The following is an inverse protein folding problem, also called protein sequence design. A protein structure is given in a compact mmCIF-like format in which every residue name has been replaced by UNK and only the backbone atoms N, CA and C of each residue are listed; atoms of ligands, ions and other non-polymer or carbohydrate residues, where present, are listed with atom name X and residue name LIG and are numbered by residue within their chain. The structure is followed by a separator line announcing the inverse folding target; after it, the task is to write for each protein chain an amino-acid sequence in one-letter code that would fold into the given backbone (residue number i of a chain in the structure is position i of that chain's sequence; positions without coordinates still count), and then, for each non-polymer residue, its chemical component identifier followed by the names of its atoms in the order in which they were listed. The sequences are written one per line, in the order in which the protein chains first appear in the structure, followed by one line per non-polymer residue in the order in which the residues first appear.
data_IF_165057360287
#
_entry.id   IF_165057360287
#
_cell.length_a   1.000
_cell.length_b   1.000
_cell.length_c   1.000
_cell.angle_alpha   90.00
_cell.angle_beta   90.00
_cell.angle_gamma   90.00
#
_symmetry.space_group_name_H-M   'P 1'
#
loop_
_entity.id
_entity.type
_entity.pdbx_description
1 polymer ?
#
# COMPACT_ATOMS: atom_id res chain seq x y z
N UNK A 1 -16.38 78.71 -22.61
CA UNK A 1 -14.75 78.78 -22.04
C UNK A 1 -13.87 77.78 -23.07
N UNK A 2 -12.72 77.99 -23.83
CA UNK A 2 -12.32 77.19 -24.77
C UNK A 2 -11.34 76.34 -24.59
N UNK A 3 -11.92 74.93 -25.81
CA UNK A 3 -10.75 73.98 -26.35
C UNK A 3 -9.15 74.74 -26.69
N UNK A 4 -8.21 73.84 -26.91
CA UNK A 4 -7.54 72.55 -26.98
C UNK A 4 -6.56 72.11 -26.06
N UNK A 5 -6.08 71.09 -25.98
CA UNK A 5 -5.08 70.20 -26.39
C UNK A 5 -3.61 70.13 -26.05
N UNK A 6 -2.62 69.09 -26.18
CA UNK A 6 -2.01 68.82 -25.42
C UNK A 6 0.02 68.86 -25.48
N UNK A 7 0.89 68.52 -24.65
CA UNK A 7 2.06 68.26 -25.33
C UNK A 7 3.04 66.78 -25.03
N UNK A 8 3.38 65.95 -25.68
CA UNK A 8 4.20 64.63 -25.73
C UNK A 8 5.46 65.02 -25.27
N UNK A 9 6.58 63.80 -25.04
CA UNK A 9 7.86 64.06 -25.57
C UNK A 9 8.75 64.72 -24.20
N UNK A 10 9.18 63.44 -23.33
CA UNK A 10 10.52 62.38 -24.50
C UNK A 10 10.71 61.75 -23.33
N UNK A 11 11.02 60.52 -24.17
CA UNK A 11 11.82 59.03 -23.92
C UNK A 11 13.67 59.52 -23.46
N UNK A 12 14.05 59.12 -22.68
CA UNK A 12 15.72 58.49 -21.74
C UNK A 12 15.95 57.62 -21.64
N UNK A 13 16.31 56.80 -22.10
CA UNK A 13 17.23 55.37 -21.44
C UNK A 13 18.05 56.08 -20.95
N UNK A 14 18.88 55.43 -19.64
CA UNK A 14 20.02 55.48 -19.16
C UNK A 14 20.27 54.00 -18.46
N UNK A 15 21.24 53.08 -18.51
CA UNK A 15 21.95 52.24 -18.40
C UNK A 15 23.02 52.58 -17.57
N UNK A 16 23.17 52.70 -16.18
CA UNK A 16 24.38 52.67 -15.42
C UNK A 16 24.68 51.62 -14.20
N UNK A 17 25.53 50.73 -14.98
CA UNK A 17 25.93 49.68 -14.23
C UNK A 17 27.25 50.20 -13.48
N UNK A 18 27.06 49.80 -12.07
CA UNK A 18 28.40 49.98 -11.19
C UNK A 18 28.40 48.89 -9.90
N UNK A 19 29.24 47.96 -10.38
CA UNK A 19 29.84 47.13 -9.51
C UNK A 19 31.21 47.65 -8.23
N UNK A 20 30.30 47.06 -7.18
CA UNK A 20 31.26 47.18 -6.18
C UNK A 20 30.78 46.89 -4.91
N UNK A 21 30.96 45.82 -4.50
CA UNK A 21 31.83 44.82 -3.67
C UNK A 21 32.27 45.66 -1.96
N UNK A 22 31.60 44.91 -1.08
CA UNK A 22 32.21 44.73 0.38
C UNK A 22 31.53 44.17 0.98
N UNK A 23 31.91 42.90 1.12
CA UNK A 23 32.27 42.03 3.01
C UNK A 23 31.05 41.38 3.30
N UNK A 24 30.89 40.05 2.67
CA UNK A 24 30.45 39.05 3.27
C UNK A 24 30.03 39.09 4.95
N UNK A 25 29.46 38.61 5.59
CA UNK A 25 29.12 37.99 6.70
C UNK A 25 28.74 36.31 5.78
N UNK A 26 29.76 35.44 6.28
CA UNK A 26 29.65 33.89 6.26
C UNK A 26 27.88 33.46 6.52
N UNK A 27 27.18 33.70 5.72
CA UNK A 27 26.20 32.75 5.98
C UNK A 27 26.58 31.17 6.82
N UNK A 28 26.32 31.36 7.30
CA UNK A 28 26.37 30.16 8.29
C UNK A 28 24.95 28.99 7.93
N UNK A 29 25.74 28.33 6.91
CA UNK A 29 25.43 27.32 6.22
C UNK A 29 24.35 26.36 7.61
N UNK A 30 23.18 26.92 7.71
CA UNK A 30 22.16 25.66 8.44
C UNK A 30 22.47 24.35 8.29
N UNK A 31 23.37 23.54 8.68
CA UNK A 31 23.79 22.23 9.12
C UNK A 31 22.13 21.86 8.41
N UNK A 32 21.90 21.14 7.71
CA UNK A 32 20.43 20.31 7.71
C UNK A 32 20.93 19.72 8.90
N UNK A 33 20.15 19.03 10.10
CA UNK A 33 19.86 18.34 11.06
C UNK A 33 18.74 17.21 11.09
N UNK A 34 19.49 16.61 9.55
CA UNK A 34 18.19 15.77 9.03
C UNK A 34 19.04 14.35 10.06
N UNK A 35 19.37 14.88 11.18
CA UNK A 35 20.13 13.42 11.68
C UNK A 35 18.78 12.99 13.18
N UNK A 36 18.10 12.00 12.85
CA UNK A 36 17.36 11.28 13.79
C UNK A 36 17.80 10.28 14.20
N UNK A 37 18.73 10.17 15.04
CA UNK A 37 18.88 9.03 16.11
C UNK A 37 18.85 7.89 15.53
N UNK A 38 17.61 7.48 15.22
CA UNK A 38 17.61 6.16 14.40
C UNK A 38 18.13 6.04 13.29
N UNK A 39 19.35 5.69 12.34
CA UNK A 39 18.98 5.51 10.83
C UNK A 39 17.83 4.80 10.34
N UNK A 40 17.11 5.24 9.55
CA UNK A 40 16.10 4.03 8.74
C UNK A 40 16.51 2.76 8.51
N UNK A 41 17.72 2.53 7.99
CA UNK A 41 18.25 1.55 7.72
C UNK A 41 18.12 0.47 9.05
N UNK A 42 18.71 0.98 9.97
CA UNK A 42 18.71 0.22 11.55
C UNK A 42 17.63 -0.25 12.39
N UNK A 43 16.14 0.44 12.01
CA UNK A 43 14.68 0.10 12.18
C UNK A 43 14.16 -1.28 11.38
N UNK A 44 14.32 -1.84 10.06
CA UNK A 44 14.00 -2.50 9.35
C UNK A 44 15.09 -3.83 9.36
N UNK A 45 16.07 -3.53 9.52
CA UNK A 45 17.07 -4.52 10.50
C UNK A 45 16.93 -4.75 11.30
N UNK A 46 16.70 -4.03 12.51
CA UNK A 46 16.00 -4.36 13.68
C UNK A 46 14.91 -5.83 13.99
N UNK A 47 13.82 -5.30 12.90
CA UNK A 47 12.95 -6.13 12.81
C UNK A 47 12.65 -7.35 11.87
N UNK A 48 14.18 -7.22 11.13
CA UNK A 48 14.28 -8.61 10.39
C UNK A 48 15.24 -9.23 11.43
N UNK A 49 15.84 -8.93 12.48
CA UNK A 49 16.60 -9.54 13.03
C UNK A 49 15.28 -10.28 14.36
N UNK A 50 14.78 -9.80 14.60
CA UNK A 50 13.64 -10.49 16.13
C UNK A 50 13.50 -11.60 15.67
N UNK A 51 12.96 -12.33 14.71
CA UNK A 51 12.91 -13.69 14.25
C UNK A 51 13.81 -14.54 13.63
N UNK A 52 14.96 -13.47 13.51
CA UNK A 52 16.42 -14.39 12.58
C UNK A 52 16.73 -15.96 13.31
N UNK A 53 17.20 -16.64 12.27
CA UNK A 53 18.16 -17.71 12.85
C UNK A 53 19.24 -17.42 13.22
N UNK A 54 19.66 -18.01 14.45
CA UNK A 54 21.27 -17.85 15.24
C UNK A 54 22.23 -18.21 13.59
N UNK A 55 23.17 -18.35 14.17
CA UNK A 55 24.42 -18.89 13.46
C UNK A 55 24.26 -20.65 13.42
N UNK A 56 24.04 -21.18 14.87
CA UNK A 56 24.12 -22.45 14.36
C UNK A 56 23.22 -23.28 13.81
N UNK A 57 22.04 -22.10 14.68
CA UNK A 57 20.27 -22.67 13.68
C UNK A 57 20.35 -22.79 11.63
N UNK A 58 21.14 -21.37 11.51
CA UNK A 58 21.77 -21.44 10.18
C UNK A 58 22.33 -22.82 9.62
N UNK A 59 23.72 -23.03 10.35
CA UNK A 59 24.42 -24.20 9.83
C UNK A 59 23.72 -26.01 9.98
N UNK A 60 22.46 -25.62 11.13
CA UNK A 60 21.88 -26.73 11.24
C UNK A 60 20.72 -26.94 9.97
N UNK A 61 20.49 -26.19 8.84
CA UNK A 61 20.16 -26.30 7.45
C UNK A 61 20.67 -27.32 6.59
N UNK A 62 22.54 -27.01 6.80
CA UNK A 62 23.63 -27.62 5.65
C UNK A 62 23.05 -28.66 5.47
N UNK A 63 22.96 -29.29 4.71
CA UNK A 63 22.76 -31.21 4.39
C UNK A 63 21.10 -31.21 3.93
N UNK A 64 20.38 -30.65 4.18
CA UNK A 64 18.75 -30.96 4.15
C UNK A 64 18.25 -30.77 3.14
N UNK A 65 17.04 -31.37 2.16
CA UNK A 65 16.79 -30.89 1.16
C UNK A 65 15.41 -29.49 1.67
N UNK A 66 15.83 -28.92 0.12
CA UNK A 66 15.02 -28.07 0.37
C UNK A 66 13.95 -27.52 -1.01
N UNK A 67 13.33 -26.41 -1.36
CA UNK A 67 12.62 -25.93 -2.14
C UNK A 67 12.85 -24.32 -2.16
N UNK A 68 13.49 -23.94 -3.12
CA UNK A 68 14.18 -22.29 -2.75
C UNK A 68 12.82 -21.41 -3.75
N UNK A 69 12.71 -20.46 -3.49
CA UNK A 69 12.05 -19.75 -4.20
C UNK A 69 12.42 -18.53 -4.46
N UNK A 70 13.29 -17.89 -5.46
CA UNK A 70 13.80 -16.77 -6.53
C UNK A 70 13.27 -15.77 -6.90
N UNK A 71 13.67 -14.45 -6.35
CA UNK A 71 13.11 -13.12 -6.87
C UNK A 71 12.23 -12.99 -8.33
N UNK A 72 12.83 -14.24 -9.12
CA UNK A 72 12.27 -14.02 -10.67
C UNK A 72 10.98 -15.02 -10.83
N UNK A 73 10.66 -15.62 -9.34
CA UNK A 73 9.45 -16.49 -9.38
C UNK A 73 10.03 -17.83 -9.34
N UNK A 74 11.13 -18.25 -9.66
CA UNK A 74 11.36 -19.68 -10.20
C UNK A 74 11.94 -20.27 -8.55
N UNK A 75 11.55 -21.37 -8.49
CA UNK A 75 11.63 -22.53 -7.60
C UNK A 75 12.85 -23.42 -7.75
N UNK A 76 13.67 -23.39 -7.35
CA UNK A 76 14.92 -24.52 -7.17
C UNK A 76 13.72 -25.74 -6.29
N UNK A 77 13.60 -27.06 -6.75
CA UNK A 77 12.78 -27.64 -6.36
C UNK A 77 13.69 -29.18 -5.54
N UNK A 78 14.17 -29.74 -4.57
CA UNK A 78 14.40 -31.01 -4.33
C UNK A 78 15.79 -30.97 -4.30
N UNK A 79 16.67 -29.65 -3.93
CA UNK A 79 17.72 -29.11 -3.76
C UNK A 79 18.57 -29.46 -2.81
N UNK A 80 19.80 -30.10 -2.34
CA UNK A 80 20.65 -30.06 -1.06
C UNK A 80 20.99 -29.04 -0.79
N UNK A 81 21.20 -28.26 0.13
CA UNK A 81 21.90 -27.27 0.64
C UNK A 81 23.17 -27.76 0.75
N UNK A 82 24.26 -27.25 0.69
CA UNK A 82 25.27 -27.69 0.68
C UNK A 82 26.32 -26.63 1.62
N UNK A 83 26.51 -25.65 1.30
CA UNK A 83 26.78 -24.29 2.01
C UNK A 83 25.99 -22.91 2.03
N UNK A 84 26.42 -22.11 2.69
CA UNK A 84 25.95 -21.01 3.43
C UNK A 84 27.55 -20.14 3.06
N UNK A 85 26.88 -18.77 2.39
CA UNK A 85 28.38 -17.97 2.35
C UNK A 85 28.03 -16.89 3.66
N UNK A 86 28.62 -16.78 4.55
CA UNK A 86 28.45 -15.77 5.53
C UNK A 86 29.19 -14.31 5.38
N UNK A 87 28.28 -13.27 5.76
CA UNK A 87 28.88 -11.80 6.24
C UNK A 87 30.50 -12.32 7.29
N UNK A 88 30.28 -10.95 7.98
CA UNK A 88 31.11 -11.26 9.40
C UNK A 88 30.45 -11.77 10.92
N UNK A 89 28.97 -11.45 10.50
CA UNK A 89 28.29 -12.44 11.68
C UNK A 89 27.95 -13.87 10.89
N UNK A 90 27.68 -14.86 11.36
CA UNK A 90 27.69 -16.07 10.51
C UNK A 90 26.29 -16.16 10.39
N UNK A 91 25.11 -15.58 11.36
CA UNK A 91 23.81 -15.41 10.75
C UNK A 91 23.64 -14.77 9.44
N UNK A 92 24.15 -13.60 9.10
CA UNK A 92 24.36 -13.10 7.78
C UNK A 92 24.57 -13.69 6.60
N UNK A 93 23.71 -14.22 5.71
CA UNK A 93 23.63 -14.82 4.65
C UNK A 93 24.23 -13.78 3.25
N UNK A 94 25.20 -14.37 2.65
CA UNK A 94 25.42 -13.26 1.54
C UNK A 94 25.00 -14.29 0.26
N UNK A 95 24.99 -15.65 0.46
CA UNK A 95 24.93 -16.71 -0.73
C UNK A 95 24.47 -17.47 -0.12
N UNK A 96 23.70 -18.63 -0.74
CA UNK A 96 23.39 -20.02 -0.48
C UNK A 96 24.20 -20.84 -1.85
N UNK A 97 24.60 -22.05 -1.25
CA UNK A 97 25.05 -23.46 -2.59
C UNK A 97 24.20 -24.34 -2.40
N UNK A 98 23.45 -24.52 -3.28
CA UNK A 98 22.30 -25.74 -3.31
C UNK A 98 22.68 -26.94 -4.76
N UNK A 99 22.38 -27.87 -4.56
CA UNK A 99 22.78 -28.87 -5.75
C UNK A 99 21.89 -30.01 -5.86
N UNK A 100 22.00 -30.65 -6.94
CA UNK A 100 20.18 -31.48 -6.94
C UNK A 100 21.39 -32.75 -7.46
N UNK A 101 20.37 -33.97 -7.16
CA UNK A 101 20.59 -35.40 -6.72
C UNK A 101 21.98 -35.64 -7.89
N UNK A 102 22.04 -35.61 -8.93
CA UNK A 102 22.82 -35.67 -9.93
C UNK A 102 24.27 -34.59 -10.22
N UNK A 103 23.99 -33.18 -9.93
CA UNK A 103 24.94 -32.51 -10.13
C UNK A 103 26.19 -32.81 -9.71
N UNK A 104 27.38 -32.15 -10.80
CA UNK A 104 28.68 -32.57 -9.72
C UNK A 104 29.05 -30.85 -9.54
N UNK A 105 28.18 -30.11 -9.89
CA UNK A 105 28.61 -29.14 -9.14
C UNK A 105 27.48 -28.17 -8.41
N UNK A 106 27.56 -27.88 -7.25
CA UNK A 106 26.71 -26.66 -6.52
C UNK A 106 26.13 -25.05 -7.53
N UNK A 107 25.34 -25.33 -7.47
CA UNK A 107 24.54 -23.77 -7.54
C UNK A 107 24.48 -22.86 -6.95
N UNK A 108 25.13 -21.71 -7.23
CA UNK A 108 25.06 -20.41 -6.22
C UNK A 108 23.82 -19.31 -5.97
N UNK A 109 23.23 -19.24 -5.17
CA UNK A 109 21.82 -18.63 -5.61
C UNK A 109 22.06 -17.03 -4.24
N UNK A 110 22.90 -15.53 -4.72
CA UNK A 110 22.99 -14.53 -3.92
C UNK A 110 21.65 -14.41 -2.71
N UNK A 111 21.71 -13.32 -2.35
CA UNK A 111 20.76 -13.24 -1.03
C UNK A 111 19.81 -12.56 -1.46
N UNK A 112 20.31 -11.25 -2.41
CA UNK A 112 19.56 -10.59 -3.63
C UNK A 112 18.20 -11.34 -3.75
N UNK A 113 18.61 -12.76 -4.41
CA UNK A 113 17.57 -13.89 -5.33
C UNK A 113 17.03 -14.15 -4.61
N UNK A 114 17.20 -14.51 -2.84
CA UNK A 114 16.37 -15.27 -2.42
C UNK A 114 15.20 -14.96 -1.49
N UNK A 115 14.07 -15.74 -1.58
CA UNK A 115 13.22 -15.03 -1.53
C UNK A 115 12.27 -16.04 0.05
N UNK A 116 12.57 -17.12 -0.35
CA UNK A 116 11.84 -18.37 0.55
C UNK A 116 12.71 -19.62 0.65
N UNK A 117 12.53 -20.14 1.49
CA UNK A 117 13.10 -21.63 1.32
C UNK A 117 12.39 -22.62 2.31
N UNK A 118 11.39 -24.10 2.00
CA UNK A 118 10.89 -24.89 2.38
C UNK A 118 12.09 -25.78 3.06
N UNK A 119 12.01 -26.50 4.14
CA UNK A 119 12.69 -27.36 4.47
C UNK A 119 12.02 -27.90 4.93
N UNK A 120 11.96 -29.71 4.98
CA UNK A 120 10.92 -30.34 5.92
C UNK A 120 9.71 -29.53 5.36
N UNK A 121 8.85 -29.38 6.89
CA UNK A 121 7.82 -28.81 7.06
C UNK A 121 7.78 -27.45 7.42
N UNK A 122 8.66 -26.80 7.37
CA UNK A 122 9.07 -25.43 7.79
C UNK A 122 9.57 -24.48 6.43
N UNK A 123 8.91 -23.27 7.06
CA UNK A 123 8.88 -22.34 5.79
C UNK A 123 9.80 -21.31 5.87
N UNK A 124 11.15 -20.73 5.75
CA UNK A 124 11.86 -20.08 5.85
C UNK A 124 11.58 -18.62 4.93
N UNK A 125 12.21 -17.09 5.46
CA UNK A 125 11.93 -15.96 4.35
C UNK A 125 13.47 -15.74 4.55
N UNK A 126 14.04 -14.92 3.60
CA UNK A 126 15.19 -14.51 3.36
C UNK A 126 14.83 -13.24 3.35
N UNK A 127 15.32 -12.16 4.25
CA UNK A 127 15.21 -10.93 4.30
C UNK A 127 16.41 -10.09 4.12
N UNK A 128 16.94 -9.78 2.81
CA UNK A 128 17.81 -8.56 2.65
C UNK A 128 18.37 -7.45 3.32
N UNK A 129 19.25 -7.31 3.77
CA UNK A 129 19.32 -6.15 4.31
C UNK A 129 20.47 -5.40 3.62
N UNK A 130 19.81 -4.08 2.85
CA UNK A 130 20.85 -3.39 1.82
C UNK A 130 22.04 -2.85 2.78
N UNK A 131 22.37 -2.40 4.04
CA UNK A 131 23.23 -2.34 4.80
C UNK A 131 24.40 -3.04 5.19
N UNK A 132 24.36 -4.36 4.91
CA UNK A 132 24.95 -5.37 5.38
C UNK A 132 25.33 -6.23 4.17
N UNK A 133 24.40 -5.86 3.15
CA UNK A 133 24.90 -6.90 1.91
C UNK A 133 24.47 -8.62 1.91
N UNK A 134 23.72 -8.52 2.94
CA UNK A 134 23.53 -10.53 3.41
C UNK A 134 22.38 -10.13 4.11
N UNK A 135 21.23 -11.31 3.81
CA UNK A 135 20.09 -11.50 4.41
C UNK A 135 20.12 -12.39 5.75
N UNK A 136 19.06 -12.09 6.68
CA UNK A 136 18.53 -12.76 7.59
C UNK A 136 17.60 -14.05 7.42
N UNK A 137 17.53 -15.15 7.87
CA UNK A 137 16.74 -16.43 7.65
C UNK A 137 16.13 -15.91 8.87
N UNK A 138 14.85 -15.86 8.48
CA UNK A 138 13.35 -15.52 9.41
C UNK A 138 12.87 -17.17 9.78
N UNK A 139 12.55 -17.71 10.70
CA UNK A 139 11.64 -18.88 10.48
C UNK A 139 10.21 -18.14 11.02
N UNK A 140 9.36 -18.72 9.78
CA UNK A 140 8.18 -18.08 9.61
C UNK A 140 7.22 -18.80 10.66
N UNK A 141 7.47 -20.12 10.76
CA UNK A 141 6.37 -21.10 11.99
C UNK A 141 6.77 -20.60 13.33
N UNK A 142 7.84 -20.00 13.63
CA UNK A 142 8.04 -19.22 15.03
C UNK A 142 7.63 -17.82 14.96
N UNK A 143 7.74 -16.91 14.34
CA UNK A 143 6.92 -15.81 13.76
C UNK A 143 5.66 -15.73 13.98
N UNK A 144 4.88 -16.61 13.03
CA UNK A 144 3.60 -16.76 12.79
C UNK A 144 2.79 -16.85 14.20
N UNK A 145 3.80 -18.18 15.02
CA UNK A 145 2.86 -18.30 16.37
C UNK A 145 3.09 -17.72 17.19
N UNK A 146 4.45 -16.56 17.31
CA UNK A 146 4.44 -15.66 18.37
C UNK A 146 3.22 -14.36 17.76
N UNK A 147 2.76 -14.31 16.39
CA UNK A 147 1.94 -12.87 16.06
C UNK A 147 0.55 -13.57 16.46
N UNK A 148 0.72 -15.09 16.00
CA UNK A 148 -1.10 -15.66 16.22
C UNK A 148 -1.40 -15.39 17.46
N UNK A 149 -0.70 -15.52 18.86
CA UNK A 149 -0.94 -15.41 19.96
C UNK A 149 -1.33 -14.31 20.68
N UNK A 150 -0.48 -13.01 20.02
CA UNK A 150 -0.85 -11.64 19.89
C UNK A 150 -2.48 -11.39 19.41
N UNK A 151 -2.64 -11.71 18.02
CA UNK A 151 -3.89 -11.43 17.44
C UNK A 151 -5.46 -11.71 18.27
N UNK A 152 -4.73 -13.14 19.20
CA UNK A 152 -5.80 -13.73 19.65
C UNK A 152 -6.79 -12.74 21.13
N UNK A 153 -5.78 -12.53 21.18
CA UNK A 153 -5.69 -11.31 22.47
C UNK A 153 -6.40 -10.36 22.71
N UNK A 154 -6.59 -9.96 20.96
CA UNK A 154 -7.24 -8.47 20.60
C UNK A 154 -8.67 -9.38 20.06
N UNK A 155 -8.80 -10.63 19.81
CA UNK A 155 -10.12 -11.06 18.96
C UNK A 155 -9.49 -10.88 17.21
N UNK A 156 -8.35 -10.60 16.91
CA UNK A 156 -7.63 -11.04 16.07
C UNK A 156 -7.60 -12.08 15.42
N UNK A 157 -6.93 -12.58 14.00
CA UNK A 157 -6.30 -13.70 13.44
C UNK A 157 -5.79 -13.23 12.27
N UNK A 158 -4.87 -14.27 11.68
CA UNK A 158 -4.49 -14.28 10.71
C UNK A 158 -5.43 -15.02 8.96
N UNK A 159 -5.59 -14.36 8.18
CA UNK A 159 -6.74 -14.85 7.08
C UNK A 159 -6.47 -16.23 6.82
N UNK A 160 -6.91 -17.03 6.67
CA UNK A 160 -6.06 -18.35 6.27
C UNK A 160 -5.92 -18.33 4.82
N UNK A 161 -5.15 -18.70 4.56
CA UNK A 161 -4.57 -19.33 3.59
C UNK A 161 -5.68 -20.47 2.92
N UNK A 162 -6.04 -20.35 1.50
CA UNK A 162 -7.39 -20.93 1.06
C UNK A 162 -7.00 -21.70 -0.20
N UNK A 163 -7.16 -22.94 0.10
CA UNK A 163 -6.60 -23.88 -1.16
C UNK A 163 -7.78 -24.01 -2.14
N UNK A 164 -7.02 -23.85 -3.48
CA UNK A 164 -7.48 -23.52 -4.81
C UNK A 164 -9.16 -24.42 -5.57
N UNK A 165 -9.50 -25.34 -4.27
CA UNK A 165 -10.53 -25.84 -4.70
C UNK A 165 -11.39 -25.31 -3.80
N UNK A 166 -11.10 -24.73 -2.84
CA UNK A 166 -12.11 -23.77 -2.34
C UNK A 166 -12.25 -22.30 -2.72
N UNK A 167 -10.94 -21.84 -3.29
CA UNK A 167 -11.17 -20.71 -3.95
C UNK A 167 -12.52 -20.56 -5.39
N UNK A 168 -12.48 -21.50 -6.10
CA UNK A 168 -13.49 -22.18 -6.99
C UNK A 168 -14.41 -22.18 -6.52
N UNK A 169 -14.81 -22.83 -5.36
CA UNK A 169 -16.20 -22.97 -4.43
C UNK A 169 -16.56 -21.34 -4.18
N UNK A 170 -15.77 -19.96 -3.83
CA UNK A 170 -16.39 -18.99 -3.71
C UNK A 170 -16.84 -18.32 -5.08
N UNK A 171 -16.00 -18.81 -5.89
CA UNK A 171 -16.08 -17.89 -7.25
C UNK A 171 -17.44 -18.18 -7.87
N UNK A 172 -18.02 -19.28 -7.58
CA UNK A 172 -19.13 -19.97 -7.71
C UNK A 172 -20.27 -19.63 -6.75
N UNK A 173 -19.87 -19.57 -5.90
CA UNK A 173 -21.05 -18.48 -4.94
C UNK A 173 -20.95 -17.14 -5.20
N UNK A 174 -20.22 -16.30 -5.55
CA UNK A 174 -20.67 -15.25 -5.90
C UNK A 174 -20.81 -15.03 -7.91
N UNK A 175 -21.00 -16.38 -8.69
CA UNK A 175 -21.73 -16.44 -9.31
C UNK A 175 -22.99 -16.28 -9.02
N UNK A 176 -23.30 -16.97 -8.28
CA UNK A 176 -24.98 -17.21 -8.01
C UNK A 176 -25.64 -15.97 -7.42
N UNK A 177 -24.77 -15.30 -6.40
CA UNK A 177 -24.96 -14.21 -5.84
C UNK A 177 -25.55 -13.18 -7.22
N UNK A 178 -24.56 -12.87 -8.16
CA UNK A 178 -24.52 -11.94 -9.42
C UNK A 178 -25.71 -12.44 -9.75
N UNK A 179 -26.11 -13.83 -10.20
CA UNK A 179 -26.95 -14.40 -10.91
C UNK A 179 -28.71 -13.45 -9.86
N UNK A 180 -28.83 -13.53 -8.98
CA UNK A 180 -29.91 -12.38 -8.07
C UNK A 180 -29.65 -11.32 -8.64
N UNK A 181 -28.87 -10.61 -8.04
CA UNK A 181 -28.49 -9.20 -8.83
C UNK A 181 -28.96 -9.03 -10.21
N UNK A 182 -28.31 -9.82 -11.15
CA UNK A 182 -29.52 -9.86 -12.68
C UNK A 182 -30.59 -10.17 -13.16
N UNK A 183 -31.37 -10.75 -11.95
CA UNK A 183 -32.76 -10.99 -12.15
C UNK A 183 -33.40 -9.92 -11.35
N UNK A 184 -32.74 -8.90 -10.10
CA UNK A 184 -33.81 -7.82 -9.90
C UNK A 184 -33.52 -6.84 -10.51
N UNK A 185 -32.25 -6.58 -11.62
CA UNK A 185 -32.11 -5.67 -12.52
C UNK A 185 -32.32 -6.14 -13.93
N UNK A 186 -33.36 -6.71 -14.23
CA UNK A 186 -33.16 -7.79 -15.52
C UNK A 186 -33.87 -6.49 -16.54
N UNK A 187 -34.39 -5.68 -16.53
CA UNK A 187 -34.27 -4.72 -17.31
C UNK A 187 -33.04 -3.87 -17.88
N UNK A 188 -31.96 -3.86 -16.88
CA UNK A 188 -30.30 -3.88 -17.75
C UNK A 188 -29.80 -4.22 -18.12
N UNK A 189 -28.76 -4.52 -19.25
CA UNK A 189 -27.93 -5.09 -19.65
C UNK A 189 -26.88 -6.01 -19.16
N UNK A 190 -27.22 -6.18 -18.14
CA UNK A 190 -26.08 -6.71 -16.95
C UNK A 190 -25.29 -7.67 -17.39
N UNK A 191 -23.96 -6.95 -17.65
CA UNK A 191 -23.10 -8.35 -17.99
C UNK A 191 -21.94 -8.49 -17.03
N UNK A 192 -21.01 -10.11 -17.40
CA UNK A 192 -20.12 -10.26 -16.29
C UNK A 192 -19.14 -10.24 -16.54
N UNK A 193 -18.03 -9.66 -16.42
CA UNK A 193 -16.62 -9.50 -17.10
C UNK A 193 -15.41 -10.36 -15.93
N UNK A 194 -14.63 -11.21 -16.07
CA UNK A 194 -13.79 -11.90 -15.22
C UNK A 194 -12.16 -12.00 -15.46
N UNK A 195 -11.43 -10.88 -14.57
CA UNK A 195 -10.02 -11.15 -14.69
C UNK A 195 -9.29 -11.69 -13.70
N UNK A 196 -8.03 -12.09 -13.04
CA UNK A 196 -7.30 -12.91 -12.47
C UNK A 196 -7.84 -12.77 -11.10
N UNK A 197 -8.04 -12.06 -10.54
CA UNK A 197 -8.24 -11.19 -9.34
C UNK A 197 -10.09 -10.75 -9.38
N UNK A 198 -10.66 -10.62 -10.36
CA UNK A 198 -12.29 -9.87 -9.82
C UNK A 198 -12.94 -10.12 -10.62
N UNK A 199 -14.50 -10.09 -10.33
CA UNK A 199 -15.99 -10.36 -10.72
C UNK A 199 -16.61 -9.18 -11.34
N UNK A 200 -16.35 -7.99 -12.20
CA UNK A 200 -16.88 -7.36 -12.38
C UNK A 200 -18.23 -7.18 -13.20
N UNK A 201 -18.78 -6.80 -12.72
CA UNK A 201 -20.64 -7.20 -12.89
C UNK A 201 -21.45 -5.87 -13.14
N UNK A 202 -21.98 -5.57 -14.73
CA UNK A 202 -22.18 -3.84 -14.76
C UNK A 202 -23.33 -3.52 -16.18
N UNK A 203 -24.13 -3.10 -16.42
CA UNK A 203 -24.84 -2.59 -17.14
C UNK A 203 -24.19 -1.36 -18.23
N UNK A 204 -22.64 -1.40 -18.55
CA UNK A 204 -21.70 -0.83 -19.15
C UNK A 204 -21.78 -1.32 -20.24
N UNK A 205 -21.79 -0.33 -21.58
CA UNK A 205 -21.63 -0.80 -22.89
C UNK A 205 -20.44 -1.34 -22.74
N UNK A 206 -19.86 -2.79 -23.59
CA UNK A 206 -18.83 -3.65 -23.07
C UNK A 206 -17.24 -2.36 -23.73
N UNK A 207 -17.57 -1.29 -25.32
CA UNK A 207 -16.21 -0.82 -25.53
C UNK A 207 -15.76 0.21 -24.12
N UNK A 208 -16.37 0.14 -23.21
CA UNK A 208 -16.04 0.88 -22.06
C UNK A 208 -15.88 0.16 -21.17
N UNK A 209 -15.85 -1.16 -20.70
CA UNK A 209 -15.25 -1.83 -19.76
C UNK A 209 -13.54 -1.85 -19.10
N UNK A 210 -12.82 -2.05 -20.48
CA UNK A 210 -12.01 -2.88 -20.46
C UNK A 210 -10.53 -1.84 -19.93
N UNK A 211 -10.39 -0.48 -19.64
CA UNK A 211 -10.08 0.29 -19.02
C UNK A 211 -10.31 0.20 -17.50
N UNK A 212 -11.09 -0.09 -16.94
CA UNK A 212 -10.99 -0.36 -15.29
C UNK A 212 -10.81 -1.70 -15.21
N UNK A 213 -10.89 -2.55 -15.57
CA UNK A 213 -10.64 -3.85 -15.55
C UNK A 213 -8.69 -4.05 -15.10
N UNK A 214 -8.11 -3.13 -16.28
CA UNK A 214 -6.74 -2.99 -16.14
C UNK A 214 -6.28 -2.40 -14.65
N UNK A 215 -6.92 -1.02 -14.61
CA UNK A 215 -6.91 -0.15 -13.50
C UNK A 215 -7.08 -1.26 -12.01
N UNK A 216 -8.24 -2.33 -12.11
CA UNK A 216 -8.23 -3.00 -11.07
C UNK A 216 -7.14 -4.04 -10.60
N UNK A 217 -6.62 -4.58 -11.92
CA UNK A 217 -5.45 -5.54 -11.61
C UNK A 217 -4.43 -5.25 -11.52
N UNK A 218 -4.01 -4.17 -12.02
CA UNK A 218 -2.74 -2.92 -11.75
C UNK A 218 -3.07 -2.60 -10.60
N UNK A 219 -4.03 -2.28 -9.61
CA UNK A 219 -4.00 -1.80 -8.46
C UNK A 219 -3.95 -3.14 -7.46
N UNK A 220 -4.20 -4.67 -7.61
CA UNK A 220 -3.79 -5.95 -6.75
C UNK A 220 -2.62 -6.16 -7.07
N UNK A 221 -1.81 -6.04 -8.44
CA UNK A 221 -0.28 -5.91 -8.46
C UNK A 221 0.47 -5.01 -7.44
N UNK A 222 0.27 -4.16 -7.65
CA UNK A 222 0.94 -2.34 -7.08
C UNK A 222 0.69 -2.31 -5.60
N UNK A 223 -0.27 -2.68 -5.27
CA UNK A 223 -0.60 -3.04 -3.50
C UNK A 223 -0.16 -4.41 -3.20
N UNK A 224 0.04 -5.66 -3.82
CA UNK A 224 0.74 -6.71 -3.79
C UNK A 224 2.07 -6.16 -3.20
N UNK A 225 2.99 -5.79 -4.67
CA UNK A 225 4.41 -5.22 -4.29
C UNK A 225 4.82 -4.16 -3.13
N UNK A 226 3.55 -3.22 -2.83
CA UNK A 226 3.98 -2.29 -1.76
C UNK A 226 3.94 -2.54 -0.72
N UNK A 227 3.14 -3.91 -0.35
CA UNK A 227 3.26 -4.54 0.97
C UNK A 227 3.73 -5.61 0.96
N UNK A 228 4.64 -6.01 0.02
CA UNK A 228 5.34 -7.35 0.11
C UNK A 228 4.43 -8.84 -0.40
N UNK A 229 3.63 -8.90 -0.25
CA UNK A 229 3.28 -9.90 -1.38
C UNK A 229 3.73 -11.03 -2.40
N UNK A 230 3.59 -11.96 -2.30
CA UNK A 230 4.74 -12.52 -3.97
C UNK A 230 3.93 -11.88 -4.91
N UNK A 231 4.38 -11.82 -6.35
CA UNK A 231 4.00 -11.61 -7.41
C UNK A 231 3.01 -12.38 -7.84
N UNK A 232 1.39 -11.93 -8.21
CA UNK A 232 0.85 -13.04 -8.44
C UNK A 232 -0.69 -13.37 -7.08
N UNK A 233 0.18 -13.00 -6.24
CA UNK A 233 -0.70 -13.72 -5.34
C UNK A 233 -2.04 -12.87 -4.80
N UNK A 234 -3.28 -14.52 -4.73
CA UNK A 234 -4.43 -13.71 -4.53
C UNK A 234 -4.75 -13.82 -3.06
N UNK A 235 -5.01 -12.26 -2.80
CA UNK A 235 -5.50 -11.97 -0.97
C UNK A 235 -7.02 -12.12 -1.04
N UNK A 236 -7.64 -12.25 -2.47
CA UNK A 236 -9.21 -12.56 -2.07
C UNK A 236 -9.82 -13.85 -1.77
N UNK A 237 -10.66 -14.08 -0.85
CA UNK A 237 -11.77 -15.07 -0.97
C UNK A 237 -12.33 -15.27 -2.00
N UNK A 238 -12.04 -15.98 -3.11
CA UNK A 238 -12.45 -16.33 -4.03
C UNK A 238 -11.66 -15.41 -5.22
N UNK A 239 -12.27 -14.50 -5.57
CA UNK A 239 -12.47 -13.27 -6.37
C UNK A 239 -13.38 -12.11 -5.82
N UNK A 240 -12.57 -11.05 -5.92
CA UNK A 240 -13.69 -9.67 -5.13
C UNK A 240 -14.45 -9.36 -6.28
N UNK A 241 -15.88 -9.05 -5.77
CA UNK A 241 -16.98 -8.59 -6.61
C UNK A 241 -16.99 -7.45 -6.54
N UNK A 242 -17.20 -6.87 -7.93
CA UNK A 242 -17.42 -5.37 -8.20
C UNK A 242 -18.67 -5.12 -9.26
N UNK A 243 -19.90 -4.63 -8.36
CA UNK A 243 -20.82 -4.47 -8.99
C UNK A 243 -21.13 -2.64 -9.51
N UNK A 244 -21.04 -2.40 -10.86
CA UNK A 244 -20.67 -1.11 -11.09
C UNK A 244 -22.02 -0.81 -11.95
N UNK A 245 -22.82 0.14 -11.70
CA UNK A 245 -23.97 0.79 -12.44
C UNK A 245 -23.87 1.69 -13.26
N UNK A 246 -24.16 2.30 -14.34
CA UNK A 246 -24.39 3.52 -15.07
C UNK A 246 -24.79 4.20 -14.70
N UNK A 247 -26.05 4.00 -14.11
CA UNK A 247 -26.86 5.18 -13.24
C UNK A 247 -26.76 4.76 -11.80
N UNK A 248 -26.93 6.21 -11.24
CA UNK A 248 -26.55 6.27 -9.97
C UNK A 248 -27.82 5.64 -8.82
N UNK A 249 -29.38 5.47 -9.51
CA UNK A 249 -30.30 5.23 -8.67
C UNK A 249 -30.31 3.67 -8.65
N UNK A 250 -29.73 2.76 -10.19
CA UNK A 250 -29.73 1.39 -9.91
C UNK A 250 -28.22 1.24 -8.68
N UNK A 251 -27.46 1.97 -8.43
CA UNK A 251 -26.87 1.85 -7.69
C UNK A 251 -26.77 2.11 -5.99
N UNK A 252 -28.09 3.11 -6.06
CA UNK A 252 -28.84 2.93 -4.42
C UNK A 252 -29.93 2.05 -4.21
N UNK A 253 -30.66 1.75 -5.55
CA UNK A 253 -31.49 0.30 -5.30
C UNK A 253 -31.01 -1.05 -4.87
N UNK A 254 -29.54 -0.84 -5.93
CA UNK A 254 -28.61 -2.39 -5.05
C UNK A 254 -28.20 -2.14 -3.40
N UNK A 255 -27.76 -0.97 -3.41
CA UNK A 255 -27.92 -0.73 -1.69
C UNK A 255 -28.70 -1.19 -0.78
N UNK A 256 -30.01 -0.46 -1.23
CA UNK A 256 -30.91 -0.76 -0.34
C UNK A 256 -31.69 -2.17 -0.65
N UNK A 257 -31.53 -2.77 -1.45
CA UNK A 257 -32.16 -4.19 -1.51
C UNK A 257 -31.17 -5.68 -1.25
N UNK A 258 -29.64 -5.79 -1.69
CA UNK A 258 -28.80 -6.41 -1.29
C UNK A 258 -28.15 -6.11 0.22
N UNK A 259 -27.57 -4.98 0.49
CA UNK A 259 -27.06 -4.14 1.93
C UNK A 259 -28.32 -3.80 3.04
N UNK A 260 -29.64 -3.37 2.72
CA UNK A 260 -30.29 -2.74 3.70
C UNK A 260 -30.23 -1.52 3.85
N UNK A 261 -29.38 -0.33 3.03
CA UNK A 261 -28.88 0.79 2.62
C UNK A 261 -29.69 1.66 2.35
N UNK A 262 -30.67 2.52 3.09
CA UNK A 262 -31.23 3.49 2.38
C UNK A 262 -31.05 4.84 2.50
N UNK A 263 -29.91 4.86 2.88
CA UNK A 263 -29.26 6.60 3.04
C UNK A 263 -27.46 6.10 2.66
N UNK A 264 -26.97 6.31 1.36
CA UNK A 264 -25.32 6.24 1.07
C UNK A 264 -25.14 7.68 0.90
N UNK A 265 -25.61 8.92 1.78
CA UNK A 265 -25.05 10.06 1.72
C UNK A 265 -24.96 10.61 0.16
N UNK A 266 -23.07 11.34 -0.02
CA UNK A 266 -23.03 11.16 -0.99
C UNK A 266 -21.90 10.11 -1.52
N UNK A 267 -21.98 9.53 -1.39
CA UNK A 267 -21.30 7.89 -1.81
C UNK A 267 -21.39 7.46 -3.22
N UNK A 268 -20.18 7.25 -3.94
CA UNK A 268 -20.30 7.12 -5.50
C UNK A 268 -19.98 5.74 -5.78
N UNK A 269 -19.02 5.15 -4.42
CA UNK A 269 -18.89 3.82 -4.60
C UNK A 269 -19.49 3.74 -2.59
N UNK A 270 -19.07 1.79 -2.33
CA UNK A 270 -18.67 1.53 -1.17
C UNK A 270 -18.39 0.15 -1.53
N UNK A 271 -17.16 -0.01 -0.41
CA UNK A 271 -16.88 -1.55 0.14
C UNK A 271 -17.82 -1.83 1.04
N UNK A 272 -18.18 -3.22 0.86
CA UNK A 272 -18.98 -4.51 1.69
C UNK A 272 -17.97 -5.31 1.93
N UNK A 273 -17.13 -5.27 3.15
CA UNK A 273 -15.98 -5.93 3.75
C UNK A 273 -17.05 -6.80 5.28
N UNK A 274 -16.69 -8.15 4.66
CA UNK A 274 -17.44 -9.33 5.77
C UNK A 274 -16.26 -9.80 6.59
N UNK A 275 -16.66 -10.24 7.59
CA UNK A 275 -15.90 -11.15 8.56
C UNK A 275 -15.26 -12.69 7.94
N UNK A 276 -15.94 -13.16 7.55
CA UNK A 276 -15.59 -14.30 6.26
C UNK A 276 -14.51 -14.48 5.51
N UNK A 277 -14.03 -12.93 4.86
CA UNK A 277 -13.63 -12.31 4.09
C UNK A 277 -13.84 -12.14 2.94
N UNK A 278 -15.25 -12.10 2.69
CA UNK A 278 -16.09 -12.02 1.60
C UNK A 278 -15.80 -10.17 1.37
N UNK A 279 -15.77 -10.04 -0.42
CA UNK A 279 -15.44 -8.36 -0.29
C UNK A 279 -16.35 -7.87 -1.69
N UNK A 280 -17.27 -7.27 -1.83
CA UNK A 280 -18.68 -6.62 -2.45
C UNK A 280 -17.88 -5.06 -2.56
N UNK A 281 -17.92 -4.88 -3.79
CA UNK A 281 -17.26 -3.58 -4.21
C UNK A 281 -19.38 -3.03 -4.64
N UNK A 282 -20.19 -1.58 -4.87
CA UNK A 282 -20.41 -1.48 -5.26
C UNK A 282 -20.23 0.43 -6.04
N UNK A 283 -20.70 0.57 -6.79
CA UNK A 283 -20.42 1.95 -7.68
C UNK A 283 -21.32 2.21 -8.86
N UNK A 284 -21.56 3.72 -8.79
CA UNK A 284 -22.00 3.71 -10.12
C UNK A 284 -20.60 5.13 -11.19
N UNK A 285 -20.75 5.12 -12.37
CA UNK A 285 -20.19 5.19 -13.05
C UNK A 285 -20.19 7.14 -13.48
N UNK A 286 -21.96 7.46 -13.13
CA UNK A 286 -21.65 9.09 -13.67
C UNK A 286 -21.28 9.84 -14.75
N UNK A 287 -20.84 10.68 -15.01
CA UNK A 287 -20.37 11.81 -16.01
C UNK A 287 -19.03 11.67 -16.67
N UNK A 288 -17.79 11.03 -15.46
CA UNK A 288 -16.85 11.29 -15.55
C UNK A 288 -16.27 10.18 -15.60
N UNK A 289 -15.41 9.40 -16.88
CA UNK A 289 -15.14 8.72 -16.47
C UNK A 289 -14.12 7.97 -15.93
N UNK A 290 -12.75 9.19 -15.63
CA UNK A 290 -11.81 8.64 -15.49
C UNK A 290 -11.73 9.23 -13.48
N UNK A 291 -12.79 9.75 -13.05
CA UNK A 291 -13.18 9.92 -11.87
C UNK A 291 -13.99 8.40 -11.48
N UNK A 292 -14.75 8.20 -11.96
CA UNK A 292 -14.90 6.63 -11.73
C UNK A 292 -14.31 5.98 -11.81
N UNK A 293 -13.13 5.72 -12.42
CA UNK A 293 -12.05 4.70 -12.21
C UNK A 293 -10.69 5.02 -10.80
N UNK A 294 -10.94 6.05 -10.47
CA UNK A 294 -10.54 6.32 -9.49
C UNK A 294 -11.42 6.23 -8.23
N UNK A 295 -12.43 6.40 -8.38
CA UNK A 295 -13.62 5.36 -7.39
C UNK A 295 -13.47 4.16 -6.82
N UNK A 296 -13.51 3.83 -8.30
CA UNK A 296 -13.50 1.94 -8.48
C UNK A 296 -12.31 1.92 -7.74
N UNK A 297 -11.18 2.09 -7.82
CA UNK A 297 -10.07 1.43 -7.38
C UNK A 297 -10.04 2.08 -5.73
N UNK A 298 -10.32 3.34 -5.51
CA UNK A 298 -10.45 3.67 -3.98
C UNK A 298 -11.01 2.32 -3.56
N UNK A 299 -12.25 2.18 -3.46
CA UNK A 299 -12.94 1.93 -3.04
C UNK A 299 -12.80 -0.18 -3.00
N UNK A 300 -12.12 -0.62 -4.09
CA UNK A 300 -11.61 -1.28 -3.90
C UNK A 300 -10.54 -2.03 -3.08
N UNK A 301 -9.65 -1.10 -2.79
CA UNK A 301 -8.58 -0.88 -1.66
C UNK A 301 -8.76 -1.26 -0.79
N UNK A 302 -10.12 -0.55 -0.57
CA UNK A 302 -10.71 -0.53 1.28
C UNK A 302 -10.63 -2.60 1.40
N UNK A 303 -11.31 -3.12 0.69
CA UNK A 303 -11.22 -4.64 0.37
C UNK A 303 -9.89 -5.24 0.74
N UNK A 304 -9.21 -4.63 -0.21
CA UNK A 304 -7.50 -5.57 -0.64
C UNK A 304 -7.11 -5.35 1.19
N UNK A 305 -7.27 -3.90 1.60
CA UNK A 305 -6.75 -3.51 3.20
C UNK A 305 -7.32 -4.67 4.10
N UNK A 306 -8.54 -4.70 3.96
CA UNK A 306 -9.15 -5.87 4.82
C UNK A 306 -8.78 -6.99 4.91
N UNK A 307 -8.56 -7.57 3.58
CA UNK A 307 -7.99 -8.83 3.14
C UNK A 307 -6.69 -9.61 3.46
N UNK A 308 -5.82 -8.22 3.48
CA UNK A 308 -4.35 -8.13 4.10
C UNK A 308 -4.33 -8.77 5.01
N UNK A 309 -3.09 -9.84 5.15
CA UNK A 309 -2.78 -10.68 6.06
C UNK A 309 -3.20 -11.26 7.52
N UNK A 310 -4.37 -10.20 8.18
CA UNK A 310 -4.70 -10.17 9.32
C UNK A 310 -6.19 -9.93 9.39
N UNK A 311 -7.10 -10.01 10.24
CA UNK A 311 -8.45 -9.38 10.51
C UNK A 311 -8.22 -8.05 11.02
N UNK A 312 -6.87 -7.55 11.53
CA UNK A 312 -6.77 -6.15 12.10
C UNK A 312 -7.26 -5.03 11.50
N UNK A 313 -8.25 -3.91 12.16
CA UNK A 313 -8.47 -3.04 11.58
C UNK A 313 -7.01 -1.82 11.17
N UNK A 314 -7.44 -0.95 10.03
CA UNK A 314 -6.41 -0.28 9.85
C UNK A 314 -7.52 1.35 9.87
N UNK A 315 -6.34 2.40 10.74
CA UNK A 315 -6.84 3.35 11.22
C UNK A 315 -7.09 4.27 10.07
N UNK A 316 -8.43 5.15 10.08
CA UNK A 316 -8.96 5.71 8.95
C UNK A 316 -8.27 6.35 8.33
N UNK A 317 -7.55 7.15 8.82
CA UNK A 317 -6.45 8.12 7.86
C UNK A 317 -5.40 7.11 7.46
N UNK A 318 -5.13 6.16 7.53
CA UNK A 318 -4.39 5.01 6.88
C UNK A 318 -4.83 4.41 6.03
N UNK A 319 -6.05 4.09 6.31
CA UNK A 319 -7.00 3.40 5.07
C UNK A 319 -7.54 4.04 3.53
N UNK A 320 -8.17 5.37 4.30
CA UNK A 320 -8.65 6.02 3.10
C UNK A 320 -7.09 6.74 2.21
N UNK A 321 -5.98 6.68 3.47
CA UNK A 321 -4.51 7.96 2.57
C UNK A 321 -3.85 6.16 1.51
N UNK A 322 -4.08 5.39 1.86
CA UNK A 322 -3.75 4.32 1.15
C UNK A 322 -4.52 4.26 -0.45
N UNK A 323 -5.58 4.25 0.33
CA UNK A 323 -7.08 4.37 -1.10
C UNK A 323 -7.02 5.54 -1.85
N UNK A 324 -6.96 6.53 -1.50
CA UNK A 324 -6.24 7.63 -2.41
C UNK A 324 -5.37 7.55 -2.89
N UNK A 325 -4.04 7.10 -2.78
CA UNK A 325 -2.65 7.04 -3.00
C UNK A 325 -2.89 6.05 -3.96
N UNK A 326 -3.36 4.65 -3.87
CA UNK A 326 -3.58 3.68 -4.83
C UNK A 326 -4.28 4.32 -6.20
N UNK A 327 -4.93 4.64 -5.81
CA UNK A 327 -6.02 5.50 -7.07
C UNK A 327 -5.28 6.57 -7.82
N UNK A 328 -4.27 7.19 -6.66
CA UNK A 328 -4.21 8.26 -8.22
C UNK A 328 -2.65 7.29 -9.17
N UNK A 329 -1.83 6.91 -8.07
CA UNK A 329 -1.28 5.84 -8.88
C UNK A 329 -1.37 4.94 -10.66
N UNK A 330 -2.90 4.59 -10.23
CA UNK A 330 -3.54 3.77 -10.91
C UNK A 330 -4.22 4.22 -12.19
N UNK A 331 -4.47 5.35 -11.65
CA UNK A 331 -5.56 6.49 -12.40
C UNK A 331 -4.71 7.98 -12.67
N UNK A 332 -4.09 7.89 -13.45
CA UNK A 332 -2.79 9.58 -13.21
C UNK A 332 -3.62 10.59 -13.71
N UNK A 333 -5.10 9.94 -14.99
CA UNK A 333 -5.67 11.10 -15.63
C UNK A 333 -6.80 11.53 -15.13
N UNK A 334 -6.89 11.23 -13.67
CA UNK A 334 -7.84 11.64 -12.53
C UNK A 334 -7.05 12.58 -12.01
N UNK A 335 -7.30 13.69 -12.07
CA UNK A 335 -7.13 14.78 -10.84
C UNK A 335 -7.62 15.00 -9.70
N UNK A 336 -8.30 14.34 -9.26
CA UNK A 336 -9.23 14.34 -8.20
C UNK A 336 -8.43 14.09 -6.80
N UNK A 337 -7.86 13.28 -6.26
CA UNK A 337 -6.68 12.69 -5.18
C UNK A 337 -5.86 14.12 -5.55
N UNK A 338 -5.14 14.51 -6.25
CA UNK A 338 -4.31 15.69 -6.08
C UNK A 338 -5.07 17.18 -6.37
N UNK A 339 -6.09 17.16 -6.42
CA UNK A 339 -6.90 18.35 -5.91
C UNK A 339 -7.29 18.48 -4.49
N UNK A 340 -7.63 17.14 -4.09
CA UNK A 340 -7.96 16.90 -2.62
C UNK A 340 -6.92 17.36 -1.88
N UNK A 341 -5.41 16.96 -2.44
CA UNK A 341 -4.14 17.47 -1.54
C UNK A 341 -3.74 18.54 -1.40
N UNK A 342 -3.94 19.37 -2.61
CA UNK A 342 -3.79 20.57 -2.75
C UNK A 342 -4.64 21.42 -1.95
N UNK A 343 -5.58 21.28 -1.83
CA UNK A 343 -7.19 21.73 -0.99
C UNK A 343 -6.85 21.83 0.76
N UNK A 344 -6.40 20.05 0.66
CA UNK A 344 -5.63 19.99 2.81
C UNK A 344 -4.68 20.66 2.81
N UNK A 345 -3.46 21.06 1.90
CA UNK A 345 -2.46 21.50 1.99
C UNK A 345 -2.56 23.10 2.15
N UNK A 346 -3.80 23.68 1.56
CA UNK A 346 -4.14 24.98 1.66
C UNK A 346 -4.63 24.88 2.74
N UNK A 347 -5.76 24.44 3.44
CA UNK A 347 -6.37 24.52 4.64
C UNK A 347 -5.64 24.54 5.95
N UNK A 348 -4.82 23.60 5.35
CA UNK A 348 -3.60 23.46 7.00
C UNK A 348 -2.44 24.69 6.92
N UNK A 349 -2.49 25.62 5.91
CA UNK A 349 -1.51 26.96 5.94
C UNK A 349 -2.32 27.86 6.47
N UNK A 350 -3.64 27.41 6.37
CA UNK A 350 -3.96 28.54 7.12
C UNK A 350 -4.41 28.33 8.45
N UNK A 351 -4.79 27.02 9.22
CA UNK A 351 -5.04 26.41 10.23
C UNK A 351 -4.10 26.05 11.25
N UNK A 352 -3.15 25.80 10.87
CA UNK A 352 -1.92 24.96 11.14
C UNK A 352 -2.38 23.72 12.40
N UNK A 353 -3.20 22.96 12.02
CA UNK A 353 -3.77 21.94 12.37
C UNK A 353 -4.64 21.20 11.63
N UNK A 354 -4.44 19.67 11.57
CA UNK A 354 -5.16 19.04 11.04
C UNK A 354 -6.66 19.16 11.53
N UNK A 355 -6.82 19.69 12.72
CA UNK A 355 -8.17 19.86 13.09
C UNK A 355 -8.54 18.35 13.62
N UNK A 356 -9.80 18.57 14.51
CA UNK A 356 -10.54 17.93 15.09
C UNK A 356 -9.91 16.98 15.69
N UNK A 357 -10.00 15.26 15.28
CA UNK A 357 -9.18 14.18 16.13
C UNK A 357 -8.64 13.26 14.85
N UNK A 358 -8.35 13.81 13.68
CA UNK A 358 -7.86 13.43 12.30
C UNK A 358 -7.03 11.80 12.47
N UNK A 359 -6.23 11.47 13.70
CA UNK A 359 -5.41 10.42 13.92
C UNK A 359 -6.62 9.14 14.42
N UNK A 360 -7.37 9.52 14.85
CA UNK A 360 -8.25 8.42 15.90
C UNK A 360 -9.72 9.19 16.02
N UNK A 361 -9.94 9.60 15.06
CA UNK A 361 -11.53 9.42 14.20
C UNK A 361 -11.88 8.35 13.45
N UNK A 362 -13.13 7.60 13.75
CA UNK A 362 -13.44 6.89 12.76
C UNK A 362 -14.14 7.45 11.60
N UNK A 363 -14.18 8.74 11.54
CA UNK A 363 -14.33 9.14 10.18
C UNK A 363 -13.60 10.48 9.76
N UNK A 364 -13.07 10.86 8.45
CA UNK A 364 -12.59 11.91 8.34
C UNK A 364 -12.98 12.70 7.45
N UNK A 365 -13.34 14.15 7.81
CA UNK A 365 -13.70 15.32 7.10
C UNK A 365 -13.39 15.62 5.51
N UNK A 366 -14.11 16.08 4.44
CA UNK A 366 -13.44 15.50 2.99
C UNK A 366 -12.53 16.33 2.80
N UNK A 367 -12.04 17.06 3.40
CA UNK A 367 -10.85 17.62 3.04
C UNK A 367 -9.67 17.11 3.74
N UNK A 368 -10.21 16.23 4.35
CA UNK A 368 -8.87 15.47 5.57
C UNK A 368 -8.09 14.03 4.47
N UNK A 369 -9.54 13.88 3.58
CA UNK A 369 -8.78 13.01 3.05
C UNK A 369 -7.25 13.15 2.13
N UNK A 370 -7.52 14.43 1.39
CA UNK A 370 -6.35 15.13 0.64
C UNK A 370 -4.89 15.57 1.55
N UNK A 371 -5.17 15.25 3.29
CA UNK A 371 -4.04 15.21 4.07
C UNK A 371 -3.35 13.64 4.35
N UNK A 372 -4.41 12.83 4.38
CA UNK A 372 -4.31 11.64 4.34
C UNK A 372 -3.31 10.66 3.43
N UNK A 373 -3.75 11.22 2.54
CA UNK A 373 -3.08 10.73 1.15
C UNK A 373 -1.73 11.47 0.75
N UNK A 374 -1.87 12.38 1.11
CA UNK A 374 -0.40 13.05 1.20
C UNK A 374 0.80 12.51 1.97
N UNK A 375 0.69 12.20 3.19
CA UNK A 375 1.33 11.68 4.12
C UNK A 375 1.52 10.33 3.78
N UNK A 376 0.40 9.14 3.96
CA UNK A 376 1.17 8.02 3.15
C UNK A 376 1.60 8.22 1.80
N UNK A 377 1.64 9.16 0.97
CA UNK A 377 2.73 9.33 0.01
C UNK A 377 4.24 9.72 0.35
N UNK A 378 3.99 10.87 1.58
CA UNK A 378 5.48 11.16 1.72
C UNK A 378 5.92 9.69 2.52
N UNK A 379 5.69 8.78 3.26
CA UNK A 379 6.31 7.80 4.18
C UNK A 379 6.51 6.72 2.97
N UNK A 380 5.88 6.37 1.85
CA UNK A 380 6.28 5.51 0.55
C UNK A 380 7.63 6.35 -0.21
N UNK A 381 7.13 7.46 -0.22
CA UNK A 381 8.49 8.35 -1.15
C UNK A 381 9.97 8.10 -0.47
N UNK A 382 9.49 8.02 1.13
CA UNK A 382 10.40 8.07 2.09
C UNK A 382 11.54 6.92 1.90
N UNK A 383 10.81 5.87 2.43
CA UNK A 383 11.31 4.42 2.25
C UNK A 383 10.14 3.44 2.04
N UNK A 384 10.01 2.37 0.54
CA UNK A 384 8.84 1.77 0.72
C UNK A 384 8.93 0.57 1.66
N UNK A 385 10.11 -0.18 1.86
CA UNK A 385 10.52 -1.09 2.97
C UNK A 385 9.82 -0.71 4.25
N UNK A 386 10.54 0.04 4.94
CA UNK A 386 9.81 1.25 6.28
C UNK A 386 8.45 1.22 5.95
N UNK A 387 7.86 1.71 4.85
CA UNK A 387 5.96 1.52 4.91
C UNK A 387 5.60 -0.13 4.79
N UNK A 388 6.26 -1.13 4.23
CA UNK A 388 6.07 -2.22 4.91
C UNK A 388 5.81 -2.98 5.81
N UNK A 389 7.10 -2.64 6.39
CA UNK A 389 7.34 -3.03 7.77
C UNK A 389 5.74 -1.86 8.86
N UNK A 390 6.43 -0.87 8.34
CA UNK A 390 4.70 -0.04 9.27
C UNK A 390 3.29 -0.78 9.29
N UNK A 391 3.02 -1.27 7.81
CA UNK A 391 1.83 -1.50 8.14
C UNK A 391 1.69 -3.18 7.94
N UNK A 392 2.98 -4.04 7.92
CA UNK A 392 2.60 -5.11 8.63
C UNK A 392 2.50 -5.19 9.89
N UNK A 393 3.43 -4.30 10.72
CA UNK A 393 3.35 -3.91 12.15
C UNK A 393 2.22 -3.89 12.75
N UNK A 394 1.06 -3.27 11.74
CA UNK A 394 -0.12 -2.92 12.37
C UNK A 394 -0.71 -4.58 11.90
N UNK A 395 -0.86 -5.18 10.96
CA UNK A 395 -1.36 -6.01 10.57
C UNK A 395 -1.19 -7.26 11.37
N UNK A 396 0.25 -7.14 11.85
CA UNK A 396 0.66 -7.95 13.31
C UNK A 396 -0.49 -7.47 14.73
N UNK A 397 -1.04 -7.09 14.92
CA UNK A 397 -1.33 -6.44 16.04
C UNK A 397 -0.45 -5.43 16.50
N UNK A 398 0.51 -4.45 16.54
CA UNK A 398 1.13 -3.15 16.88
C UNK A 398 -0.22 -2.04 16.86
N UNK A 399 -0.17 -1.32 17.67
CA UNK A 399 -0.61 0.19 17.33
C UNK A 399 0.05 0.85 16.31
N UNK A 400 -0.37 1.46 15.50
CA UNK A 400 0.01 2.30 14.45
C UNK A 400 0.93 3.05 14.84
N UNK A 401 0.96 3.81 16.21
CA UNK A 401 2.11 4.65 16.64
C UNK A 401 3.09 3.76 17.32
N UNK A 402 3.13 2.49 17.48
CA UNK A 402 3.94 1.52 18.30
C UNK A 402 4.74 1.23 16.48
N UNK A 403 3.90 1.14 15.78
CA UNK A 403 4.37 0.83 14.51
C UNK A 403 5.60 1.66 13.65
N UNK A 404 4.88 2.96 13.57
CA UNK A 404 5.41 4.01 12.97
C UNK A 404 6.76 4.06 13.64
N UNK A 405 6.88 4.10 15.29
CA UNK A 405 7.89 3.74 15.99
C UNK A 405 9.04 2.76 15.28
N UNK A 406 8.69 1.50 15.67
CA UNK A 406 9.34 0.61 14.90
C UNK A 406 9.57 0.79 13.70
N UNK A 407 8.78 1.42 12.83
CA UNK A 407 9.65 1.12 11.75
C UNK A 407 10.60 2.55 11.12
N UNK A 408 9.88 3.75 11.14
CA UNK A 408 10.39 4.50 10.77
C UNK A 408 11.38 5.88 11.93
N UNK A 409 11.11 5.06 13.19
CA UNK A 409 12.05 5.85 14.46
C UNK A 409 11.13 7.16 14.32
N UNK A 410 10.09 7.13 14.28
CA UNK A 410 9.30 7.97 14.49
C UNK A 410 8.22 8.66 15.17
N UNK A 411 7.78 9.67 16.19
CA UNK A 411 6.26 9.61 16.95
C UNK A 411 5.80 10.45 16.00
N UNK A 412 4.18 10.62 16.03
CA UNK A 412 3.09 11.39 15.63
C UNK A 412 3.14 12.68 15.24
N UNK A 413 4.37 13.25 16.40
CA UNK A 413 4.21 14.76 15.92
C UNK A 413 5.49 15.03 15.26
N UNK A 414 6.61 14.21 14.87
CA UNK A 414 7.40 14.06 14.03
C UNK A 414 6.96 13.94 12.73
N UNK A 415 6.07 12.80 12.36
CA UNK A 415 5.41 12.23 11.12
C UNK A 415 5.04 14.12 10.75
N UNK A 416 3.78 14.33 11.50
CA UNK A 416 3.20 16.21 11.58
C UNK A 416 4.59 17.25 10.83
N UNK A 417 5.34 17.10 11.85
CA UNK A 417 6.62 18.55 11.12
C UNK A 417 6.94 17.52 10.20
N UNK A 418 6.98 16.24 9.41
CA UNK A 418 7.52 16.44 8.23
C UNK A 418 6.70 16.13 7.36
N UNK A 419 5.62 16.05 7.66
CA UNK A 419 4.59 16.43 6.41
C UNK A 419 4.64 18.01 6.28
N UNK A 420 4.31 18.57 7.62
CA UNK A 420 4.40 20.17 7.23
C UNK A 420 5.94 21.07 6.76
N UNK A 421 6.75 20.33 6.72
CA UNK A 421 7.86 20.45 6.00
C UNK A 421 7.85 20.91 4.51
N UNK A 422 6.96 19.57 4.18
CA UNK A 422 6.54 19.82 2.44
C UNK A 422 5.41 20.67 2.27
N UNK A 423 4.97 21.32 3.27
CA UNK A 423 3.98 22.16 2.78
C UNK A 423 4.17 23.29 3.08
N UNK A 424 5.47 23.97 3.84
CA UNK A 424 5.51 24.92 4.40
C UNK A 424 5.15 25.30 5.96
N UNK A 425 4.89 24.15 6.68
CA UNK A 425 4.49 24.72 7.90
C UNK A 425 5.69 23.51 8.80
N UNK A 426 6.81 24.25 9.26
CA UNK A 426 7.55 23.11 10.07
C UNK A 426 7.37 22.62 11.58
N UNK A 427 6.16 23.31 11.27
CA UNK A 427 5.92 23.15 13.02
C UNK A 427 4.00 22.64 13.02
N UNK A 428 3.98 22.05 11.98
CA UNK A 428 2.59 21.72 11.67
C UNK A 428 2.10 20.38 13.35
N UNK A 429 1.11 21.12 14.03
CA UNK A 429 0.64 20.08 15.25
C UNK A 429 -0.60 18.92 14.43
N UNK A 430 -0.72 17.77 15.41
CA UNK A 430 -1.81 16.56 15.39
C UNK A 430 -2.91 17.19 15.52
#
# INVERSE_FOLDING_TARGET
MMVPRPVSVVFRVILLSLSLLLMGQPATAQKRATRYNAKPSNTVEAAALEFALSADEVNSLVGKKANVLTSNGKEEVDVEITRFFTGRDESHIKSMEVKTENATRGKRLFATRLVEMKVDDKTYQFQYLPSLKAAAIEDMSRKNAAISEKLRASNEEFWDEIPEKEQLKYVDEYKEFLKKVGTHFSGFNMQLYETKYFLFYTDMPAKQVAPYLVQLDKMNELLGQSFGFKPGHNIWRGKAVVVAFLAKQAFLEFEEEFYNRTETGNAIGLCHSHGDGKVIVSCYRGNDPNFFGAVLVHETAHGYIHRYKSTVPIPTWINEGIADWIAMMVVPSSKEVRFRQTEAAARLRQSHTFGGQFFNNDRLDGWQYGSASAIIQLMLKANPEQFKLFFNGIKEGLTWQDSLQRAYGLTVEQLCQAYGQTIGIPRLTP
#
